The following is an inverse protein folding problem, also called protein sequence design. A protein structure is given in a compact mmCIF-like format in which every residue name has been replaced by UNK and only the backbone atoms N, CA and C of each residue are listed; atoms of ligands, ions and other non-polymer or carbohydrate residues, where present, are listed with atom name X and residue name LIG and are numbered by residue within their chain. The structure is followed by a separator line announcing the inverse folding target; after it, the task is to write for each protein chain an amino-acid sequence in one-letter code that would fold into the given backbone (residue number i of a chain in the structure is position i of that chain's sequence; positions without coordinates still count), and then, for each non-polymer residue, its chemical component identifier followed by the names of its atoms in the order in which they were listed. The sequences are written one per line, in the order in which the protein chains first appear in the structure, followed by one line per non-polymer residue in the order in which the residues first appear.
data_IF_036311005105
#
_entry.id   IF_036311005105
#
_cell.length_a   1.000
_cell.length_b   1.000
_cell.length_c   1.000
_cell.angle_alpha   90.00
_cell.angle_beta   90.00
_cell.angle_gamma   90.00
#
_symmetry.space_group_name_H-M   'P 1'
#
loop_
_entity.id
_entity.type
_entity.pdbx_description
1 polymer ?
#
# COMPACT_ATOMS: atom_id res chain seq x y z
N UNK A 1 4.36 -8.69 19.31
CA UNK A 1 4.39 -6.93 19.02
C UNK A 1 2.99 -6.08 19.67
N UNK A 2 3.09 -5.60 20.60
CA UNK A 2 2.28 -4.73 20.73
C UNK A 2 1.69 -3.88 20.10
N UNK A 3 2.42 -3.26 18.90
CA UNK A 3 1.68 -2.33 18.11
C UNK A 3 1.90 -3.69 16.45
N UNK A 4 0.57 -3.68 15.44
CA UNK A 4 0.12 -3.90 14.46
C UNK A 4 0.26 -2.65 13.69
N UNK A 5 1.25 -2.65 12.79
CA UNK A 5 1.05 -1.70 11.85
C UNK A 5 0.84 -0.25 12.18
N UNK A 6 0.88 0.18 13.55
CA UNK A 6 0.49 1.65 14.01
C UNK A 6 1.53 1.90 14.73
N UNK A 7 1.83 3.14 15.14
CA UNK A 7 3.28 3.49 15.72
C UNK A 7 3.09 3.35 17.69
N UNK A 8 4.47 3.14 17.78
CA UNK A 8 4.72 2.29 19.05
C UNK A 8 4.88 3.86 20.01
N UNK A 9 4.01 3.50 20.71
CA UNK A 9 3.89 4.59 21.99
C UNK A 9 5.21 4.56 22.92
N UNK A 10 5.72 3.76 23.05
CA UNK A 10 7.05 3.76 24.04
C UNK A 10 7.78 4.75 23.26
N UNK A 11 8.30 4.69 21.96
CA UNK A 11 8.61 5.72 20.92
C UNK A 11 8.10 7.01 20.90
N UNK A 12 7.08 7.49 20.79
CA UNK A 12 6.76 8.76 20.28
C UNK A 12 6.46 9.51 21.46
N UNK A 13 5.34 8.45 22.55
CA UNK A 13 5.18 9.60 23.68
C UNK A 13 6.26 10.46 24.41
N UNK A 14 7.50 9.89 24.81
CA UNK A 14 8.34 10.34 25.06
C UNK A 14 8.51 11.82 24.41
N UNK A 15 8.74 11.82 23.46
CA UNK A 15 8.96 12.68 22.45
C UNK A 15 7.39 13.84 22.57
N UNK A 16 6.91 14.11 23.46
CA UNK A 16 5.56 14.80 23.21
C UNK A 16 4.48 14.53 22.29
N UNK A 17 4.41 13.75 21.51
CA UNK A 17 2.68 12.97 20.98
C UNK A 17 1.90 12.31 21.84
N UNK A 18 0.84 12.69 21.74
CA UNK A 18 -0.35 11.50 22.01
C UNK A 18 -0.44 10.76 21.13
N UNK A 19 -0.82 9.50 21.44
CA UNK A 19 -0.93 8.51 20.32
C UNK A 19 -2.40 8.42 20.50
N UNK A 20 -3.48 8.36 19.57
CA UNK A 20 -4.78 8.46 19.59
C UNK A 20 -5.27 6.46 19.16
N UNK A 21 -5.62 5.71 19.10
CA UNK A 21 -6.20 4.31 18.52
C UNK A 21 -7.84 4.24 18.97
N UNK A 22 -8.43 4.43 17.68
CA UNK A 22 -9.51 3.83 17.94
C UNK A 22 -9.96 2.30 17.30
N UNK A 23 -11.14 1.97 17.78
CA UNK A 23 -11.64 0.68 17.12
C UNK A 23 -12.38 1.19 16.07
N UNK A 24 -12.57 1.06 14.82
CA UNK A 24 -13.22 1.17 14.05
C UNK A 24 -14.70 0.20 14.11
N UNK A 25 -15.88 0.78 14.07
CA UNK A 25 -17.47 0.49 14.05
C UNK A 25 -17.36 -1.02 13.48
N UNK A 26 -18.00 -1.55 14.52
CA UNK A 26 -17.79 -3.26 14.31
C UNK A 26 -17.09 -3.88 14.73
N UNK A 27 -15.37 -3.25 15.10
CA UNK A 27 -14.43 -4.30 15.33
C UNK A 27 -13.86 -3.57 16.95
N UNK A 28 -13.41 -4.60 17.66
CA UNK A 28 -13.07 -4.21 18.72
C UNK A 28 -14.13 -3.99 20.10
N UNK A 29 -13.76 -2.93 20.76
CA UNK A 29 -14.76 -2.70 21.83
C UNK A 29 -16.17 -1.08 20.95
N UNK A 30 -16.06 -1.14 19.84
CA UNK A 30 -16.80 -0.47 18.88
C UNK A 30 -17.58 -1.40 18.51
N UNK A 31 -19.40 -0.96 19.01
CA UNK A 31 -20.24 -1.83 17.88
C UNK A 31 -20.56 -1.24 16.82
N UNK A 32 -21.41 -2.38 15.84
CA UNK A 32 -21.97 -1.54 14.69
C UNK A 32 -21.69 -2.44 13.70
N UNK A 33 -21.89 -2.13 12.42
CA UNK A 33 -21.85 -2.89 11.18
C UNK A 33 -19.81 -2.53 10.61
N UNK A 34 -19.47 -3.32 10.77
CA UNK A 34 -18.60 -3.57 9.51
C UNK A 34 -18.72 -3.81 8.19
N UNK A 35 -18.32 -2.62 7.62
CA UNK A 35 -18.24 -2.42 6.39
C UNK A 35 -16.75 -1.68 5.98
N UNK A 36 -16.07 -2.17 5.71
CA UNK A 36 -14.50 -1.80 5.61
C UNK A 36 -14.19 -0.59 4.71
N UNK A 37 -13.63 0.24 5.39
CA UNK A 37 -13.33 1.50 3.51
C UNK A 37 -14.08 2.16 3.60
N UNK A 38 -15.44 2.05 4.06
CA UNK A 38 -16.78 2.51 3.46
C UNK A 38 -16.79 3.88 3.61
N UNK A 39 -18.03 4.71 2.99
CA UNK A 39 -17.76 5.82 2.99
C UNK A 39 -18.11 6.34 4.45
N UNK A 40 -19.20 5.64 5.00
CA UNK A 40 -19.53 5.59 6.85
C UNK A 40 -18.09 5.31 7.37
N UNK A 41 -17.58 4.35 7.41
CA UNK A 41 -16.09 4.41 8.10
C UNK A 41 -15.24 5.42 7.97
N UNK A 42 -15.07 5.87 6.72
CA UNK A 42 -14.27 7.33 6.45
C UNK A 42 -14.60 8.83 7.59
N UNK A 43 -16.40 8.62 7.32
CA UNK A 43 -16.61 9.58 8.35
C UNK A 43 -16.52 9.53 9.50
N UNK A 44 -16.81 8.13 10.71
CA UNK A 44 -16.43 8.41 11.43
C UNK A 44 -14.79 8.54 12.22
N UNK A 45 -13.80 8.32 10.81
CA UNK A 45 -12.58 8.95 11.06
C UNK A 45 -12.37 9.90 10.99
N UNK A 46 -13.52 10.77 10.34
CA UNK A 46 -13.14 12.44 10.60
C UNK A 46 -13.65 12.64 11.48
N UNK A 47 -14.87 12.27 12.11
CA UNK A 47 -15.40 12.70 13.87
C UNK A 47 -14.17 12.29 14.63
N UNK A 48 -13.35 11.11 14.52
CA UNK A 48 -12.37 10.62 15.93
C UNK A 48 -11.56 11.83 15.37
N UNK A 49 -11.08 12.28 14.13
CA UNK A 49 -9.80 13.51 13.92
C UNK A 49 -10.05 14.62 14.53
N UNK A 50 -11.36 15.20 14.59
CA UNK A 50 -11.89 16.21 14.86
C UNK A 50 -12.42 16.13 16.74
N UNK A 51 -12.79 15.16 16.85
CA UNK A 51 -13.00 14.97 18.54
C UNK A 51 -11.07 14.34 19.54
N UNK A 52 -10.24 13.91 18.42
CA UNK A 52 -9.14 14.38 19.48
C UNK A 52 -8.62 15.73 19.18
N UNK A 53 -8.64 16.51 17.97
CA UNK A 53 -7.66 18.00 18.14
C UNK A 53 -8.50 18.77 19.43
N UNK A 54 -9.91 18.21 19.90
CA UNK A 54 -10.77 19.18 20.77
C UNK A 54 -10.14 19.04 22.44
N UNK A 55 -9.58 18.22 22.20
CA UNK A 55 -9.16 17.26 23.56
C UNK A 55 -8.37 18.02 24.48
N UNK A 56 -8.44 18.33 25.76
CA UNK A 56 -7.26 19.29 26.55
C UNK A 56 -6.15 19.39 26.34
N UNK A 57 -5.37 17.77 26.02
CA UNK A 57 -4.48 17.34 26.04
C UNK A 57 -3.88 17.97 24.46
N UNK A 58 -4.61 17.88 23.66
CA UNK A 58 -4.08 18.03 22.17
C UNK A 58 -3.41 19.57 21.51
N UNK A 59 -2.68 19.36 20.82
CA UNK A 59 -2.57 20.98 20.22
C UNK A 59 -3.77 21.55 19.76
N UNK A 60 -4.72 20.70 19.09
CA UNK A 60 -5.37 20.87 17.55
C UNK A 60 -4.95 20.52 16.31
N UNK A 61 -3.40 20.05 16.48
CA UNK A 61 -3.32 19.74 15.08
C UNK A 61 -3.09 17.86 14.76
N UNK A 62 -3.60 17.31 14.38
CA UNK A 62 -3.82 15.82 14.22
C UNK A 62 -3.08 15.54 13.01
N UNK A 63 -2.35 14.41 13.46
CA UNK A 63 -1.34 13.80 12.28
C UNK A 63 -1.76 12.29 11.74
N UNK A 64 -1.61 11.48 10.73
CA UNK A 64 -2.28 10.39 10.42
C UNK A 64 -0.86 9.25 10.10
N UNK A 65 -1.05 8.48 11.01
CA UNK A 65 0.66 6.90 10.34
C UNK A 65 -0.05 6.22 10.75
N UNK A 66 0.65 4.92 9.71
CA UNK A 66 0.55 3.89 10.05
C UNK A 66 0.40 3.35 8.76
N UNK A 67 0.49 1.72 9.02
CA UNK A 67 1.04 0.89 7.61
C UNK A 67 -0.15 0.33 7.31
N UNK A 68 -0.33 -0.20 5.86
CA UNK A 68 -1.48 -0.87 5.30
C UNK A 68 -2.79 -0.45 5.49
N UNK A 69 -3.39 -1.18 6.35
CA UNK A 69 -4.83 -0.73 6.45
C UNK A 69 -5.01 0.77 7.03
N UNK A 70 -4.43 0.85 7.43
CA UNK A 70 -3.99 2.61 8.51
C UNK A 70 -3.27 3.51 7.62
N UNK A 71 -2.97 3.32 6.83
CA UNK A 71 -2.42 3.95 5.57
C UNK A 71 -3.24 4.23 4.11
N UNK A 72 -4.28 3.08 4.32
CA UNK A 72 -4.96 3.09 2.64
C UNK A 72 -6.34 4.04 3.24
N UNK A 73 -6.76 4.22 4.61
CA UNK A 73 -7.82 5.01 4.94
C UNK A 73 -7.30 6.43 5.16
N UNK A 74 -6.25 6.72 4.98
CA UNK A 74 -5.97 8.10 5.24
C UNK A 74 -6.21 9.12 4.28
N UNK A 75 -5.68 8.32 2.91
CA UNK A 75 -6.57 9.27 1.85
C UNK A 75 -7.63 9.39 1.27
N UNK A 76 -9.10 8.50 2.07
CA UNK A 76 -10.43 8.79 2.01
C UNK A 76 -10.87 9.96 3.07
N UNK A 77 -10.34 9.88 4.04
CA UNK A 77 -10.62 11.03 5.26
C UNK A 77 -9.68 11.82 4.94
N UNK A 78 -8.25 12.20 4.00
CA UNK A 78 -8.21 12.89 3.72
C UNK A 78 -9.21 14.50 2.75
N UNK A 79 -9.34 13.50 1.94
CA UNK A 79 -10.41 13.71 0.80
C UNK A 79 -11.57 14.43 1.26
N UNK A 80 -11.61 14.30 2.75
CA UNK A 80 -12.98 14.84 3.41
C UNK A 80 -12.36 16.31 3.83
N UNK A 81 -10.97 16.92 3.82
CA UNK A 81 -10.44 18.06 4.59
C UNK A 81 -10.91 18.46 5.90
N UNK A 82 -10.74 17.38 6.77
CA UNK A 82 -11.02 17.32 8.34
C UNK A 82 -10.14 19.26 8.56
N UNK A 83 -10.68 20.00 9.23
CA UNK A 83 -10.18 21.06 9.76
C UNK A 83 -8.97 20.89 10.52
N UNK A 84 -8.66 20.24 11.48
CA UNK A 84 -7.39 19.71 12.21
C UNK A 84 -6.53 18.52 11.52
N UNK A 85 -6.95 18.01 10.81
CA UNK A 85 -6.08 16.86 9.97
C UNK A 85 -4.73 17.88 8.96
N UNK A 86 -3.19 18.10 10.09
CA UNK A 86 -2.42 18.81 9.35
C UNK A 86 -1.28 17.86 8.74
N UNK A 87 -1.26 16.80 8.58
CA UNK A 87 -0.59 16.27 8.01
C UNK A 87 -0.92 14.83 8.09
N UNK A 88 -0.60 13.97 6.66
CA UNK A 88 -0.54 12.01 6.72
C UNK A 88 0.78 11.36 6.17
N UNK A 89 0.87 10.41 6.83
CA UNK A 89 1.80 9.43 6.59
C UNK A 89 1.23 8.32 6.13
N UNK A 90 1.19 7.85 5.20
CA UNK A 90 1.04 6.75 4.20
C UNK A 90 2.30 6.25 3.81
N UNK A 91 2.66 4.82 4.70
CA UNK A 91 3.52 3.58 5.05
C UNK A 91 2.81 2.25 4.23
N UNK A 92 3.37 1.53 3.38
CA UNK A 92 2.51 0.46 2.80
C UNK A 92 1.44 0.67 2.58
N UNK A 93 0.43 1.61 1.71
CA UNK A 93 -0.76 1.89 1.52
C UNK A 93 -1.21 1.55 -0.16
N UNK A 94 -2.62 1.88 -0.25
CA UNK A 94 -3.09 1.49 -1.80
C UNK A 94 -3.80 2.42 -1.84
N UNK A 95 -4.25 2.90 -2.98
CA UNK A 95 -5.07 4.10 -3.90
C UNK A 95 -6.03 3.81 -4.42
N UNK A 96 -6.13 2.54 -4.59
CA UNK A 96 -7.40 2.06 -5.93
C UNK A 96 -7.70 0.17 -5.03
N UNK A 97 -8.32 0.22 -4.20
CA UNK A 97 -8.86 -0.70 -3.68
C UNK A 97 -9.19 -2.09 -4.71
N UNK A 98 -9.79 -1.78 -5.72
CA UNK A 98 -10.59 -2.64 -7.01
C UNK A 98 -8.62 -3.31 -7.89
N UNK A 99 -7.55 -2.03 -8.00
CA UNK A 99 -6.87 -2.52 -8.91
C UNK A 99 -5.19 -3.20 -7.89
N UNK A 100 -5.36 -2.58 -6.34
CA UNK A 100 -4.35 -2.86 -5.62
C UNK A 100 -4.57 -4.13 -4.85
N UNK A 101 -6.16 -4.32 -4.54
CA UNK A 101 -6.36 -5.46 -3.62
C UNK A 101 -7.04 -6.83 -4.14
N UNK A 102 -8.32 -6.04 -5.31
CA UNK A 102 -9.11 -7.45 -5.54
C UNK A 102 -9.04 -7.73 -6.87
N UNK A 103 -8.81 -6.81 -7.73
CA UNK A 103 -8.49 -7.54 -9.20
C UNK A 103 -7.59 -6.42 -9.78
N UNK A 104 -6.00 -7.13 -9.67
CA UNK A 104 -5.26 -6.67 -10.55
C UNK A 104 -5.11 -7.30 -11.82
N UNK A 105 -5.10 -5.96 -12.73
CA UNK A 105 -5.50 -6.16 -14.13
C UNK A 105 -7.17 -6.61 -14.45
N UNK A 106 -7.80 -6.96 -13.22
CA UNK A 106 -8.97 -7.21 -13.93
C UNK A 106 -8.92 -8.77 -13.12
N UNK A 107 -8.12 -9.49 -12.73
CA UNK A 107 -8.00 -10.73 -12.07
C UNK A 107 -8.51 -10.81 -10.91
N UNK A 108 -9.82 -11.43 -10.51
CA UNK A 108 -9.96 -11.54 -8.74
C UNK A 108 -8.60 -11.93 -8.15
N UNK A 109 -8.75 -11.52 -7.03
CA UNK A 109 -7.11 -12.16 -6.48
C UNK A 109 -7.97 -13.06 -4.96
N UNK A 110 -7.08 -13.84 -4.60
CA UNK A 110 -7.58 -14.52 -3.55
C UNK A 110 -7.31 -14.05 -1.95
N UNK A 111 -6.35 -12.96 -1.80
CA UNK A 111 -6.43 -11.78 -0.53
C UNK A 111 -7.47 -11.87 0.35
N UNK A 112 -8.63 -10.92 -0.01
CA UNK A 112 -9.55 -10.87 0.52
C UNK A 112 -9.89 -11.90 1.38
N UNK A 113 -10.40 -13.34 0.28
CA UNK A 113 -10.71 -14.68 0.69
C UNK A 113 -9.81 -15.06 2.50
N UNK A 114 -8.38 -15.26 2.21
CA UNK A 114 -7.54 -15.28 3.81
C UNK A 114 -7.90 -14.15 4.66
N UNK A 115 -7.18 -13.04 4.27
CA UNK A 115 -7.47 -12.08 5.49
C UNK A 115 -8.43 -11.28 5.79
N UNK A 116 -9.66 -11.23 5.56
CA UNK A 116 -10.88 -10.85 5.91
C UNK A 116 -11.13 -11.14 7.22
N UNK A 117 -11.11 -12.98 7.10
CA UNK A 117 -11.57 -13.36 7.97
C UNK A 117 -10.26 -13.37 9.35
N UNK A 118 -9.58 -13.50 8.55
CA UNK A 118 -8.48 -13.89 9.77
C UNK A 118 -8.01 -12.63 10.54
N UNK A 119 -8.00 -11.46 10.15
CA UNK A 119 -7.82 -9.99 10.67
C UNK A 119 -9.11 -9.38 11.04
N UNK A 120 -9.94 -8.94 10.29
CA UNK A 120 -11.21 -8.47 10.66
C UNK A 120 -12.16 -9.00 11.12
N UNK A 121 -12.52 -10.23 10.41
CA UNK A 121 -13.90 -11.30 11.58
C UNK A 121 -12.68 -11.63 13.09
N UNK A 122 -11.97 -11.58 13.16
CA UNK A 122 -11.26 -12.36 13.98
C UNK A 122 -11.16 -10.89 15.59
N UNK A 123 -11.17 -10.26 15.36
CA UNK A 123 -11.44 -8.92 16.31
C UNK A 123 -12.89 -8.63 16.25
N UNK A 124 -14.17 -8.61 15.30
CA UNK A 124 -15.36 -8.18 15.90
C UNK A 124 -16.03 -7.88 16.57
N UNK A 125 -16.60 -6.88 17.12
CA UNK A 125 -17.04 -6.60 18.01
C UNK A 125 -18.42 -7.73 18.57
N UNK A 126 -18.71 -7.84 20.04
CA UNK A 126 -19.47 -8.72 20.51
C UNK A 126 -18.82 -10.15 20.19
N UNK A 127 -17.53 -10.33 20.57
CA UNK A 127 -17.40 -12.13 20.19
C UNK A 127 -17.00 -12.48 22.31
N UNK A 128 -17.16 -11.56 22.94
CA UNK A 128 -16.81 -11.50 24.28
C UNK A 128 -15.81 -12.99 24.69
N UNK A 129 -16.05 -13.88 25.29
CA UNK A 129 -15.34 -15.21 25.65
C UNK A 129 -14.83 -15.65 24.16
N UNK A 130 -15.34 -15.67 23.13
CA UNK A 130 -15.02 -16.69 21.82
C UNK A 130 -13.59 -15.19 21.10
N UNK A 131 -13.37 -14.14 21.55
CA UNK A 131 -12.70 -13.26 21.15
C UNK A 131 -11.30 -13.68 21.73
N UNK A 132 -10.20 -12.71 21.39
CA UNK A 132 -9.14 -13.02 22.42
C UNK A 132 -9.11 -11.75 23.86
N UNK A 133 -7.87 -12.32 24.54
CA UNK A 133 -7.91 -11.62 25.29
C UNK A 133 -6.72 -10.57 25.07
N UNK A 134 -6.69 -9.30 25.59
CA UNK A 134 -5.32 -8.30 25.03
C UNK A 134 -4.04 -9.15 26.27
N UNK A 135 -3.17 -8.69 26.10
CA UNK A 135 -1.85 -9.40 26.16
C UNK A 135 -1.46 -8.25 27.73
N UNK A 136 -1.82 -6.75 27.14
CA UNK A 136 -1.40 -5.47 28.00
C UNK A 136 -2.32 -5.38 29.33
N UNK A 137 -3.72 -6.50 29.14
CA UNK A 137 -4.36 -6.01 30.66
C UNK A 137 -5.68 -7.00 30.56
N UNK A 138 -5.39 -8.11 30.02
CA UNK A 138 -6.07 -8.90 29.96
C UNK A 138 -8.00 -8.81 29.89
N UNK A 139 -8.24 -8.07 28.90
CA UNK A 139 -9.25 -7.88 28.49
C UNK A 139 -9.78 -8.07 27.17
N UNK A 140 -11.20 -8.56 26.67
CA UNK A 140 -11.35 -8.96 25.53
C UNK A 140 -11.53 -7.74 24.69
N UNK A 141 -10.32 -8.54 23.58
CA UNK A 141 -10.11 -7.59 22.41
C UNK A 141 -11.56 -7.14 21.69
N UNK A 142 -12.17 -8.33 20.94
CA UNK A 142 -13.51 -7.81 20.91
C UNK A 142 -14.88 -6.93 21.93
N UNK A 143 -14.50 -7.02 23.33
CA UNK A 143 -15.54 -5.93 24.08
C UNK A 143 -16.24 -7.31 24.64
N UNK A 144 -16.85 -6.66 26.04
CA UNK A 144 -17.27 -7.83 26.41
C UNK A 144 -18.73 -8.47 26.45
N UNK A 145 -19.37 -7.89 25.37
CA UNK A 145 -20.44 -8.12 24.23
C UNK A 145 -20.17 -9.74 24.22
N UNK A 146 -21.58 -10.42 23.97
CA UNK A 146 -21.52 -11.64 23.57
C UNK A 146 -22.60 -11.84 22.69
N UNK A 147 -22.61 -11.86 21.41
CA UNK A 147 -23.63 -11.32 20.16
C UNK A 147 -23.99 -12.91 19.67
N UNK A 148 -24.64 -13.51 19.33
CA UNK A 148 -24.88 -14.85 18.32
C UNK A 148 -24.05 -14.61 17.31
N UNK A 149 -24.04 -16.09 16.37
CA UNK A 149 -23.50 -16.03 15.17
C UNK A 149 -24.42 -15.17 13.95
N UNK A 150 -25.54 -15.63 13.90
CA UNK A 150 -26.60 -14.58 13.31
C UNK A 150 -26.52 -13.35 13.50
N UNK A 151 -26.42 -12.72 14.52
CA UNK A 151 -26.25 -11.26 15.40
C UNK A 151 -24.95 -10.75 14.39
N UNK A 152 -23.93 -11.67 14.57
CA UNK A 152 -22.48 -11.42 14.28
C UNK A 152 -22.37 -11.10 12.82
N UNK A 153 -22.81 -12.11 12.18
CA UNK A 153 -23.26 -11.85 10.40
C UNK A 153 -24.02 -11.03 9.87
N UNK A 154 -25.01 -10.38 10.55
CA UNK A 154 -25.95 -9.13 10.42
C UNK A 154 -24.75 -8.22 10.65
N UNK A 155 -24.35 -8.12 11.52
CA UNK A 155 -23.10 -6.95 11.98
C UNK A 155 -21.95 -6.68 10.87
N UNK A 156 -21.52 -7.80 10.03
CA UNK A 156 -20.54 -7.49 9.24
C UNK A 156 -21.03 -7.34 7.72
N UNK A 157 -20.25 -6.55 7.14
CA UNK A 157 -20.41 -6.99 5.46
C UNK A 157 -18.83 -8.05 5.14
N UNK A 158 -19.05 -9.11 4.39
CA UNK A 158 -18.13 -9.76 4.36
C UNK A 158 -17.53 -9.35 2.53
N UNK A 159 -16.16 -8.96 2.65
CA UNK A 159 -15.16 -8.08 1.87
C UNK A 159 -15.02 -9.34 0.46
N UNK A 160 -14.76 -10.45 0.39
CA UNK A 160 -14.68 -11.15 -0.97
C UNK A 160 -16.15 -12.10 -1.53
N UNK A 161 -17.34 -11.86 -0.49
CA UNK A 161 -18.41 -12.10 -1.76
C UNK A 161 -18.68 -10.82 -2.64
N UNK A 162 -18.46 -9.41 -1.86
CA UNK A 162 -18.32 -8.30 -2.53
C UNK A 162 -17.43 -7.52 -3.76
N UNK A 163 -16.43 -8.46 -3.35
CA UNK A 163 -15.22 -8.64 -4.56
C UNK A 163 -15.66 -9.03 -5.90
N UNK A 164 -16.32 -11.15 -6.03
CA UNK A 164 -17.01 -11.57 -6.24
C UNK A 164 -18.16 -10.82 -6.98
N UNK A 165 -18.87 -9.80 -6.48
CA UNK A 165 -20.10 -9.29 -7.09
C UNK A 165 -19.65 -8.07 -7.55
N UNK A 166 -18.32 -7.22 -7.77
CA UNK A 166 -18.28 -5.55 -8.24
C UNK A 166 -17.04 -6.20 -8.78
N UNK A 167 -17.67 -6.99 -10.38
CA UNK A 167 -16.27 -7.39 -11.29
C UNK A 167 -15.40 -6.40 -11.87
N UNK A 168 -16.02 -5.39 -11.78
CA UNK A 168 -15.83 -3.80 -12.76
C UNK A 168 -15.30 -2.84 -11.93
N UNK A 169 -13.93 -2.34 -11.71
CA UNK A 169 -13.84 -0.81 -11.68
C UNK A 169 -14.36 -0.04 -11.30
N UNK A 170 -15.88 0.26 -12.33
CA UNK A 170 -16.70 1.54 -12.01
C UNK A 170 -17.71 0.77 -11.64
N UNK A 171 -17.97 -0.28 -10.69
CA UNK A 171 -19.21 -0.55 -9.73
C UNK A 171 -18.87 -0.03 -8.82
N UNK A 172 -20.08 1.04 -8.30
CA UNK A 172 -20.49 1.50 -7.20
C UNK A 172 -19.64 1.07 -6.33
N UNK A 173 -19.38 0.01 -5.36
CA UNK A 173 -18.63 -0.55 -4.46
C UNK A 173 -17.24 -0.30 -4.03
N UNK A 174 -16.56 0.05 -5.65
CA UNK A 174 -15.37 0.57 -5.83
C UNK A 174 -14.70 2.25 -6.10
N UNK A 175 -15.94 2.51 -6.73
CA UNK A 175 -16.10 3.74 -7.06
C UNK A 175 -16.67 5.06 -5.66
N UNK A 176 -17.54 4.31 -4.82
CA UNK A 176 -17.86 4.70 -3.13
C UNK A 176 -16.73 4.38 -2.57
N UNK A 177 -15.84 4.27 -2.57
CA UNK A 177 -14.43 3.64 -1.67
C UNK A 177 -13.05 4.43 -2.42
N UNK A 178 -13.24 5.12 -3.62
CA UNK A 178 -12.42 6.39 -4.11
C UNK A 178 -12.30 7.13 -3.52
N UNK A 179 -11.16 7.75 -3.55
CA UNK A 179 -10.90 9.66 -2.36
C UNK A 179 -11.52 10.14 -3.88
N UNK A 180 -12.01 11.19 -3.62
CA UNK A 180 -11.44 12.26 -4.14
C UNK A 180 -10.20 13.28 -4.44
N UNK A 181 -8.76 12.69 -5.12
CA UNK A 181 -8.19 13.20 -5.36
C UNK A 181 -7.43 14.75 -5.44
N UNK A 182 -8.39 15.28 -5.81
CA UNK A 182 -8.50 16.65 -6.16
C UNK A 182 -8.85 17.31 -5.07
N UNK A 183 -9.13 17.11 -3.87
CA UNK A 183 -9.57 16.97 -2.37
C UNK A 183 -8.49 16.76 -1.65
N UNK A 184 -7.85 15.56 -1.78
CA UNK A 184 -6.07 15.68 -0.95
C UNK A 184 -5.23 16.50 -1.09
N UNK A 185 -5.36 17.35 -0.51
CA UNK A 185 -4.40 19.09 -0.31
C UNK A 185 -3.37 18.91 1.33
N UNK A 186 -3.54 18.16 1.79
CA UNK A 186 -2.72 18.07 3.27
C UNK A 186 -1.52 17.86 3.14
N UNK A 187 -0.70 18.18 3.69
CA UNK A 187 1.12 17.54 3.20
C UNK A 187 1.13 16.46 3.47
N UNK A 188 1.74 15.37 3.08
CA UNK A 188 1.42 14.47 3.12
C UNK A 188 2.92 13.37 2.80
N UNK A 189 3.87 12.01 3.55
CA UNK A 189 4.31 11.56 3.21
C UNK A 189 3.58 10.31 2.24
N UNK A 190 4.24 9.27 1.38
CA UNK A 190 3.95 8.19 1.09
C UNK A 190 5.17 7.48 0.90
N UNK A 191 5.43 6.36 1.69
CA UNK A 191 6.81 5.19 2.17
C UNK A 191 6.19 3.83 1.32
N UNK A 192 6.78 3.15 0.80
CA UNK A 192 6.66 2.00 0.12
C UNK A 192 7.75 1.30 -0.21
N UNK A 193 7.05 -0.24 -0.34
CA UNK A 193 8.39 -0.95 -0.16
C UNK A 193 8.40 -1.60 -1.92
N UNK A 194 9.40 -1.77 -2.61
CA UNK A 194 9.32 -2.35 -4.16
C UNK A 194 9.04 -3.86 -3.85
N UNK A 195 9.24 -4.74 -2.48
CA UNK A 195 9.24 -6.27 -2.60
C UNK A 195 7.09 -6.23 -2.42
N UNK A 196 6.55 -5.40 -1.79
CA UNK A 196 4.94 -5.33 -1.02
C UNK A 196 4.17 -5.82 -2.06
N UNK A 197 4.61 -6.61 -2.95
CA UNK A 197 3.50 -7.82 -3.51
C UNK A 197 2.84 -7.63 -3.84
N UNK A 198 1.85 -6.94 -4.85
CA UNK A 198 0.91 -6.84 -5.33
C UNK A 198 -0.11 -6.30 -4.36
N UNK A 199 -0.11 -5.61 -3.49
CA UNK A 199 -0.74 -4.72 -2.91
C UNK A 199 -0.82 -3.51 -2.11
N UNK A 200 0.65 -2.92 -2.33
CA UNK A 200 1.03 -1.74 -1.76
C UNK A 200 1.64 -0.94 -2.79
N UNK A 201 2.71 -1.21 -3.44
CA UNK A 201 3.95 -0.18 -4.26
C UNK A 201 3.08 0.52 -5.09
N UNK A 202 2.27 0.02 -6.12
CA UNK A 202 1.40 0.46 -6.85
C UNK A 202 0.70 1.76 -6.33
N UNK A 203 -0.31 1.62 -5.56
CA UNK A 203 -1.27 2.54 -4.59
C UNK A 203 -0.46 3.42 -4.02
N UNK A 204 1.51 2.89 -3.03
CA UNK A 204 1.84 4.43 -2.83
C UNK A 204 2.32 5.58 -4.09
N UNK A 205 2.84 5.06 -4.89
CA UNK A 205 3.43 5.79 -5.59
C UNK A 205 1.80 6.82 -6.37
N UNK A 206 0.88 5.56 -7.07
CA UNK A 206 0.01 6.62 -7.77
C UNK A 206 -1.02 7.43 -6.29
N UNK A 207 -1.05 7.17 -5.95
CA UNK A 207 -1.54 8.19 -4.22
C UNK A 207 -0.78 9.57 -4.36
N UNK A 208 0.69 9.28 -4.24
CA UNK A 208 1.64 10.35 -4.38
C UNK A 208 1.27 11.13 -5.90
N UNK A 209 1.43 10.42 -6.94
CA UNK A 209 0.57 11.26 -8.21
C UNK A 209 -0.14 12.29 -8.14
N UNK A 210 -1.45 11.24 -7.87
CA UNK A 210 -2.83 11.89 -8.13
C UNK A 210 -3.21 13.07 -6.72
N UNK A 211 -2.69 12.97 -5.69
CA UNK A 211 -2.99 13.91 -4.50
C UNK A 211 -2.55 15.13 -5.25
N UNK A 212 -3.54 15.96 -5.19
CA UNK A 212 -3.72 17.65 -4.95
C UNK A 212 -2.54 18.54 -4.34
N UNK A 213 -2.09 17.40 -3.23
CA UNK A 213 -1.14 18.30 -2.06
C UNK A 213 0.17 18.70 -3.00
N UNK A 214 0.35 20.34 -2.77
CA UNK A 214 1.57 20.47 -3.06
C UNK A 214 2.69 20.28 -2.62
N UNK A 215 2.40 20.13 -1.09
CA UNK A 215 3.37 19.32 -0.20
C UNK A 215 3.39 18.05 0.26
N UNK A 216 4.04 17.14 -1.06
CA UNK A 216 4.08 15.74 -0.86
C UNK A 216 5.29 15.19 -1.00
N UNK A 217 5.54 14.20 -0.34
CA UNK A 217 7.42 13.24 -0.34
C UNK A 217 6.97 11.92 -1.06
N UNK A 218 8.22 11.09 -1.43
CA UNK A 218 7.69 9.87 -2.00
C UNK A 218 9.17 9.16 -1.28
N UNK A 219 9.15 7.93 -0.54
CA UNK A 219 10.20 7.63 -0.55
C UNK A 219 9.69 5.81 -1.19
N UNK A 220 10.39 5.20 -1.98
CA UNK A 220 10.72 3.74 -2.08
C UNK A 220 11.69 2.89 -1.78
N UNK A 221 11.33 2.21 -1.10
CA UNK A 221 12.48 1.38 0.31
C UNK A 221 12.85 -0.08 -0.45
N UNK A 222 13.61 -0.38 0.17
CA UNK A 222 13.53 -2.39 0.30
C UNK A 222 13.10 -2.68 1.40
N UNK A 223 13.33 -3.61 1.90
CA UNK A 223 12.80 -4.58 3.22
C UNK A 223 11.81 -5.27 2.86
N UNK A 224 11.05 -5.36 4.19
CA UNK A 224 9.75 -6.51 4.19
C UNK A 224 8.58 -5.30 4.70
N UNK A 225 7.55 -5.58 4.54
CA UNK A 225 6.12 -4.93 5.03
C UNK A 225 6.30 -3.83 5.85
N UNK A 226 7.07 -4.52 7.15
CA UNK A 226 6.67 -3.59 8.67
C UNK A 226 8.08 -3.48 9.27
N UNK A 227 9.10 -3.64 8.86
CA UNK A 227 10.56 -3.76 9.07
C UNK A 227 10.91 -2.58 9.07
N UNK A 228 10.33 -1.48 8.28
CA UNK A 228 11.20 -0.08 7.79
C UNK A 228 10.94 0.82 8.62
N UNK A 229 9.50 0.53 8.87
CA UNK A 229 8.40 1.71 9.84
C UNK A 229 8.76 1.67 11.43
N UNK A 230 9.57 0.68 11.54
CA UNK A 230 9.63 0.67 13.21
C UNK A 230 11.71 0.68 13.27
N UNK A 231 12.30 0.35 12.34
CA UNK A 231 14.02 0.43 12.26
C UNK A 231 13.90 2.32 13.15
N UNK A 232 14.87 2.45 13.61
CA UNK A 232 15.21 4.05 14.21
C UNK A 232 15.59 5.17 13.08
N UNK A 233 15.70 4.49 11.56
CA UNK A 233 15.52 5.29 10.31
C UNK A 233 14.00 5.30 10.17
N UNK A 234 13.60 4.86 10.36
CA UNK A 234 12.26 5.30 9.73
C UNK A 234 11.50 5.73 11.17
N UNK A 235 11.61 5.23 12.00
CA UNK A 235 11.22 6.23 13.32
C UNK A 235 11.46 7.75 13.07
N UNK A 236 12.63 8.06 13.09
CA UNK A 236 13.45 9.79 12.58
C UNK A 236 12.63 10.40 11.73
N UNK A 237 12.64 9.45 10.19
CA UNK A 237 12.19 10.12 9.37
C UNK A 237 10.11 9.94 9.59
N UNK A 238 9.75 9.34 9.95
CA UNK A 238 8.52 9.70 10.41
C UNK A 238 8.29 11.21 11.81
N UNK A 239 9.04 11.38 12.67
CA UNK A 239 9.22 11.99 13.89
C UNK A 239 10.01 13.49 12.55
N UNK A 240 11.14 13.45 12.18
CA UNK A 240 10.81 14.57 11.41
C UNK A 240 9.68 15.21 10.45
N UNK A 241 9.06 14.39 9.70
CA UNK A 241 7.83 14.85 9.42
C UNK A 241 6.70 15.42 10.08
N UNK A 242 6.49 15.02 11.06
CA UNK A 242 5.47 15.35 11.71
C UNK A 242 5.96 16.58 13.08
N UNK A 243 7.13 16.24 13.12
CA UNK A 243 8.14 17.57 13.86
C UNK A 243 7.81 19.02 13.31
N UNK A 244 7.57 18.83 12.17
CA UNK A 244 7.79 20.00 10.94
C UNK A 244 6.09 20.51 11.09
N UNK A 245 5.49 19.71 10.71
CA UNK A 245 4.18 19.88 10.05
C UNK A 245 3.03 20.39 11.44
N UNK A 246 3.07 19.20 12.50
CA UNK A 246 2.04 18.98 13.87
C UNK A 246 2.84 20.01 14.86
N UNK A 247 4.45 20.51 15.07
CA UNK A 247 5.09 20.96 16.29
C UNK A 247 5.63 22.45 15.74
N UNK A 248 5.61 22.85 14.74
CA UNK A 248 6.40 23.53 13.95
C UNK A 248 7.82 23.89 14.30
N UNK A 249 8.43 22.19 14.04
CA UNK A 249 9.74 22.27 14.83
C UNK A 249 10.65 22.24 13.55
N UNK A 250 11.91 22.96 13.93
CA UNK A 250 12.92 23.43 12.81
C UNK A 250 13.41 21.64 12.34
N UNK A 251 12.71 20.71 11.93
CA UNK A 251 13.58 19.59 11.76
C UNK A 251 14.35 19.01 10.39
N UNK A 252 14.06 20.26 9.54
CA UNK A 252 14.54 20.39 8.33
C UNK A 252 14.14 19.39 7.52
N UNK A 253 13.02 19.04 7.70
CA UNK A 253 11.68 18.63 6.57
C UNK A 253 11.65 19.49 5.50
N UNK A 254 11.89 20.67 5.84
CA UNK A 254 11.77 21.64 3.92
C UNK A 254 12.94 21.40 2.96
N UNK A 255 14.40 20.64 3.93
CA UNK A 255 14.88 20.29 2.79
C UNK A 255 14.91 18.94 2.47
N UNK A 256 13.96 18.17 2.77
CA UNK A 256 13.69 16.91 2.28
C UNK A 256 13.39 16.54 1.03
N UNK A 257 14.55 15.88 0.26
CA UNK A 257 14.32 15.77 -0.83
C UNK A 257 12.64 15.19 -1.37
N UNK A 258 12.28 15.34 -2.49
CA UNK A 258 10.90 15.05 -3.02
C UNK A 258 10.44 13.50 -3.36
N UNK A 259 11.50 13.43 -3.41
CA UNK A 259 11.26 11.67 -3.91
C UNK A 259 12.85 10.64 -3.56
N UNK A 260 12.91 9.97 -2.61
CA UNK A 260 14.20 9.01 -2.44
C UNK A 260 13.44 7.77 -2.72
N UNK A 261 14.73 6.96 -3.65
CA UNK A 261 14.48 5.80 -4.25
C UNK A 261 15.38 4.75 -3.85
N UNK A 262 15.69 4.03 -3.17
CA UNK A 262 16.33 2.79 -3.24
C UNK A 262 16.16 1.97 -4.13
N UNK A 263 17.53 2.28 -5.05
CA UNK A 263 18.03 1.46 -5.84
C UNK A 263 18.44 0.12 -5.95
N UNK A 264 17.39 -0.81 -6.13
CA UNK A 264 17.91 -2.47 -6.13
C UNK A 264 19.56 -2.56 -7.36
N UNK A 265 20.49 -3.28 -6.89
CA UNK A 265 21.72 -4.03 -7.77
C UNK A 265 21.82 -5.52 -7.31
N UNK A 266 22.23 -5.93 -8.59
CA UNK A 266 22.76 -6.96 -8.04
C UNK A 266 23.46 -7.63 -6.65
N UNK A 267 23.03 -8.79 -6.13
CA UNK A 267 23.71 -8.89 -4.56
C UNK A 267 22.87 -8.46 -3.49
N UNK A 268 21.85 -8.25 -3.65
CA UNK A 268 20.60 -7.70 -2.45
C UNK A 268 21.37 -6.55 -1.90
N UNK A 269 21.52 -5.67 -2.46
CA UNK A 269 22.28 -4.11 -2.59
C UNK A 269 21.17 -3.14 -2.97
N UNK A 270 21.03 -2.50 -1.78
CA UNK A 270 19.96 -0.94 -2.52
C UNK A 270 21.16 0.13 -2.13
N UNK A 271 21.25 1.08 -3.17
CA UNK A 271 21.36 2.79 -3.25
C UNK A 271 20.32 3.11 -3.54
N UNK A 272 20.65 4.44 -1.97
CA UNK A 272 19.62 5.29 -1.89
C UNK A 272 19.89 6.49 -3.09
N UNK A 273 18.85 6.88 -3.76
CA UNK A 273 19.07 7.84 -4.46
C UNK A 273 17.90 9.02 -4.53
N UNK A 274 18.53 10.81 -4.36
CA UNK A 274 17.44 11.50 -4.62
C UNK A 274 17.04 12.07 -5.85
N UNK A 275 15.98 12.33 -5.48
CA UNK A 275 15.08 12.71 -6.62
C UNK A 275 14.62 13.84 -6.63
N UNK A 276 14.02 14.72 -7.36
CA UNK A 276 13.60 15.98 -7.36
C UNK A 276 11.25 15.75 -7.68
N UNK A 277 11.58 14.82 -8.35
CA UNK A 277 10.35 14.05 -9.24
C UNK A 277 10.00 12.63 -9.45
N UNK A 278 8.73 12.34 -9.71
CA UNK A 278 7.92 11.49 -9.87
C UNK A 278 6.73 11.01 -10.33
N UNK A 279 6.98 11.02 -11.66
CA UNK A 279 7.41 10.16 -12.35
C UNK A 279 9.03 10.96 -12.63
N UNK A 280 9.91 10.22 -13.15
CA UNK A 280 11.09 10.68 -13.52
C UNK A 280 11.03 11.56 -15.18
N UNK A 281 11.31 13.04 -15.14
CA UNK A 281 11.14 13.84 -16.40
C UNK A 281 12.34 12.79 -17.42
N UNK A 282 13.43 12.24 -16.92
CA UNK A 282 14.76 11.75 -17.88
C UNK A 282 14.13 10.27 -17.91
N UNK A 283 13.32 9.77 -17.86
CA UNK A 283 13.04 8.37 -18.12
C UNK A 283 12.34 8.48 -19.61
N UNK A 284 13.89 7.17 -20.63
CA UNK A 284 13.27 7.09 -21.76
C UNK A 284 12.85 6.16 -21.93
N UNK A 285 11.42 6.14 -22.50
CA UNK A 285 10.32 4.55 -23.20
C UNK A 285 11.45 4.25 -23.94
N UNK A 286 11.77 2.98 -23.60
CA UNK A 286 12.63 2.16 -24.39
C UNK A 286 11.94 0.56 -24.67
N UNK A 287 11.74 0.82 -26.27
CA UNK A 287 10.56 -0.75 -26.97
C UNK A 287 11.67 -1.45 -26.70
N UNK A 288 11.35 -3.07 -26.37
CA UNK A 288 11.64 -4.20 -26.66
C UNK A 288 10.47 -5.22 -27.61
N UNK A 289 10.77 -5.60 -28.74
CA UNK A 289 9.92 -6.21 -29.55
C UNK A 289 10.15 -8.07 -28.99
N UNK A 290 9.14 -8.34 -28.69
CA UNK A 290 9.10 -9.78 -28.43
C UNK A 290 9.53 -10.86 -30.10
N UNK A 291 9.94 -11.87 -30.16
CA UNK A 291 10.56 -12.45 -31.03
C UNK A 291 10.01 -13.65 -31.27
N UNK A 292 8.86 -13.96 -31.72
CA UNK A 292 8.67 -15.69 -32.09
C UNK A 292 9.42 -16.21 -32.68
N UNK A 293 10.24 -16.17 -33.38
CA UNK A 293 11.38 -17.02 -34.12
C UNK A 293 12.35 -17.78 -33.33
N UNK A 294 13.06 -16.90 -32.22
CA UNK A 294 14.32 -17.43 -31.10
C UNK A 294 13.84 -16.92 -29.87
N UNK A 295 12.73 -16.89 -29.80
CA UNK A 295 12.42 -16.41 -28.51
C UNK A 295 12.82 -15.01 -27.63
N UNK A 296 13.68 -14.24 -28.79
CA UNK A 296 13.90 -13.33 -28.52
C UNK A 296 13.40 -11.79 -28.03
N UNK A 297 14.42 -11.11 -27.23
CA UNK A 297 13.49 -9.73 -26.55
C UNK A 297 14.50 -8.56 -27.35
N UNK A 298 13.86 -8.16 -28.11
CA UNK A 298 15.31 -7.29 -28.84
C UNK A 298 14.42 -5.99 -29.41
N UNK A 299 15.46 -5.11 -29.39
CA UNK A 299 15.41 -3.68 -29.70
C UNK A 299 14.76 -2.89 -30.40
N UNK A 300 15.24 -3.93 -31.78
CA UNK A 300 14.42 -4.11 -33.27
C UNK A 300 13.40 -4.66 -33.53
N UNK A 301 11.92 -4.52 -34.53
CA UNK A 301 10.88 -5.30 -34.70
C UNK A 301 11.65 -6.52 -35.43
N UNK A 302 11.75 -7.33 -35.64
CA UNK A 302 11.80 -8.77 -36.51
C UNK A 302 10.62 -9.61 -37.21
N UNK A 303 10.86 -10.49 -37.82
CA UNK A 303 9.31 -10.76 -38.60
C UNK A 303 8.32 -11.35 -37.66
N UNK A 304 7.37 -10.84 -38.19
CA UNK A 304 5.52 -11.35 -37.85
C UNK A 304 5.53 -12.65 -37.36
N UNK A 305 5.17 -13.23 -36.37
CA UNK A 305 5.20 -14.33 -35.94
C UNK A 305 4.03 -15.14 -35.08
N UNK A 306 3.73 -16.25 -34.31
CA UNK A 306 2.85 -16.83 -33.38
C UNK A 306 3.48 -17.51 -32.98
N UNK A 307 3.70 -17.40 -31.12
CA UNK A 307 4.09 -18.66 -30.15
C UNK A 307 2.51 -19.11 -29.64
N UNK A 308 2.55 -19.98 -28.99
CA UNK A 308 1.14 -21.11 -28.43
C UNK A 308 2.07 -21.67 -27.45
N UNK A 309 1.05 -21.43 -26.20
CA UNK A 309 1.45 -21.99 -24.74
C UNK A 309 0.02 -22.72 -24.14
N UNK A 310 0.06 -23.84 -23.50
CA UNK A 310 -0.99 -24.17 -22.72
C UNK A 310 -1.04 -23.34 -21.94
N UNK A 311 -1.99 -23.00 -20.99
CA UNK A 311 -3.02 -21.77 -20.12
C UNK A 311 -2.54 -21.95 -18.54
N UNK A 312 -2.37 -23.54 -18.19
CA UNK A 312 -1.43 -23.79 -16.90
C UNK A 312 0.20 -24.24 -17.47
N UNK A 313 0.17 -23.98 -18.10
CA UNK A 313 2.03 -24.64 -18.08
C UNK A 313 3.24 -23.32 -18.10
N UNK A 314 4.33 -23.29 -18.17
CA UNK A 314 5.00 -22.82 -18.18
C UNK A 314 5.17 -21.33 -18.64
N UNK A 315 4.35 -20.84 -19.56
CA UNK A 315 4.16 -19.85 -20.62
C UNK A 315 5.25 -20.26 -21.45
N UNK A 316 5.48 -18.54 -21.84
CA UNK A 316 6.53 -18.17 -22.75
C UNK A 316 7.66 -16.84 -22.19
N UNK A 317 9.09 -17.34 -22.56
CA UNK A 317 9.71 -16.48 -22.24
C UNK A 317 10.60 -16.12 -23.36
N UNK A 318 10.48 -14.38 -23.16
CA UNK A 318 11.71 -13.92 -24.20
C UNK A 318 12.70 -13.25 -23.60
N UNK A 319 13.82 -13.95 -24.11
CA UNK A 319 15.26 -12.87 -23.64
C UNK A 319 15.83 -12.02 -24.47
N UNK A 320 16.71 -10.65 -23.67
CA UNK A 320 17.39 -10.59 -24.60
C UNK A 320 18.96 -11.16 -24.56
N UNK A 321 19.48 -10.49 -25.65
CA UNK A 321 21.39 -10.89 -25.41
C UNK A 321 21.36 -10.45 -24.15
N UNK A 322 22.88 -11.03 -23.81
CA UNK A 322 23.54 -9.95 -22.79
C UNK A 322 23.79 -8.81 -23.23
N UNK A 323 23.45 -8.08 -21.81
CA UNK A 323 23.42 -6.56 -21.91
C UNK A 323 24.71 -5.89 -22.57
N UNK A 324 25.26 -5.01 -23.47
CA UNK A 324 26.57 -4.17 -23.37
C UNK A 324 27.20 -3.57 -22.15
N UNK A 325 26.37 -2.85 -21.84
CA UNK A 325 26.47 -1.84 -20.83
C UNK A 325 25.38 -1.97 -19.58
N UNK A 326 25.47 -1.64 -18.70
CA UNK A 326 25.22 -1.25 -17.34
C UNK A 326 23.50 -0.67 -17.48
N UNK A 327 22.35 -1.04 -17.37
CA UNK A 327 21.32 -0.77 -17.97
C UNK A 327 20.29 -0.82 -16.30
N UNK A 328 19.62 0.51 -16.32
CA UNK A 328 18.89 0.92 -15.36
C UNK A 328 17.55 0.71 -15.79
N UNK A 329 16.71 -0.37 -15.14
CA UNK A 329 15.06 0.28 -15.19
C UNK A 329 14.14 0.59 -14.09
N UNK A 330 13.75 2.06 -14.02
CA UNK A 330 13.47 2.36 -12.72
C UNK A 330 12.05 3.22 -14.01
N UNK A 331 11.00 2.95 -13.22
CA UNK A 331 9.96 3.71 -13.15
C UNK A 331 8.90 2.52 -13.89
N UNK A 332 7.82 2.83 -14.42
CA UNK A 332 6.64 2.24 -15.26
C UNK A 332 6.82 1.57 -16.14
N UNK A 333 6.61 -0.03 -16.22
CA UNK A 333 6.88 -0.69 -17.61
C UNK A 333 5.08 -0.82 -18.32
N UNK A 334 4.99 -1.06 -19.36
CA UNK A 334 3.86 -1.50 -20.11
C UNK A 334 4.44 -2.81 -21.15
N UNK A 335 3.24 -3.66 -21.26
CA UNK A 335 3.16 -4.39 -22.91
C UNK A 335 2.44 -4.01 -23.49
N UNK A 336 2.34 -4.36 -24.67
CA UNK A 336 1.46 -4.52 -25.69
C UNK A 336 1.55 -5.61 -26.54
N UNK A 337 0.75 -6.71 -26.42
CA UNK A 337 0.62 -7.84 -26.91
C UNK A 337 -0.80 -8.30 -27.39
N UNK A 338 -0.78 -8.80 -29.12
CA UNK A 338 -1.75 -9.27 -29.65
C UNK A 338 -2.18 -11.07 -29.29
N UNK A 339 -3.25 -11.49 -28.69
CA UNK A 339 -3.54 -12.11 -28.00
C UNK A 339 -4.81 -12.83 -28.61
N UNK A 340 -4.86 -14.42 -28.67
CA UNK A 340 -5.69 -15.14 -28.82
C UNK A 340 -6.10 -16.14 -28.47
N UNK A 341 -7.10 -16.70 -27.45
CA UNK A 341 -7.28 -18.23 -27.00
C UNK A 341 -8.11 -18.63 -27.69
N UNK A 342 -8.16 -20.45 -26.76
CA UNK A 342 -9.29 -21.34 -27.70
C UNK A 342 -10.46 -21.38 -26.27
N UNK A 343 -10.24 -20.31 -25.49
CA UNK A 343 -11.41 -20.15 -24.37
C UNK A 343 -12.09 -18.93 -24.55
N UNK A 344 -13.13 -18.48 -23.93
CA UNK A 344 -13.73 -17.34 -23.78
C UNK A 344 -12.57 -15.75 -23.25
N UNK A 345 -12.11 -16.36 -22.10
CA UNK A 345 -11.05 -15.25 -21.40
C UNK A 345 -9.84 -15.96 -21.40
N UNK A 346 -9.00 -14.84 -21.05
CA UNK A 346 -7.29 -15.64 -20.39
C UNK A 346 -6.59 -14.27 -19.83
N UNK A 347 -6.40 -15.06 -18.48
CA UNK A 347 -5.89 -14.27 -17.52
C UNK A 347 -4.02 -14.12 -17.98
N UNK A 348 -3.80 -13.46 -17.88
CA UNK A 348 -2.12 -12.99 -18.51
C UNK A 348 -1.35 -12.37 -17.71
N UNK A 349 -0.53 -12.85 -17.13
CA UNK A 349 0.62 -12.65 -16.39
C UNK A 349 1.81 -12.01 -16.64
N UNK A 350 2.50 -11.19 -16.60
CA UNK A 350 4.08 -10.54 -16.94
C UNK A 350 5.05 -10.66 -15.82
N UNK A 351 6.15 -11.19 -16.18
CA UNK A 351 6.80 -10.98 -14.90
C UNK A 351 8.48 -10.52 -16.04
N UNK A 352 9.12 -9.68 -15.26
CA UNK A 352 9.89 -9.07 -15.54
C UNK A 352 11.28 -9.93 -14.66
N UNK A 353 12.02 -10.71 -15.24
CA UNK A 353 13.41 -11.59 -14.77
C UNK A 353 14.61 -11.03 -15.04
N UNK A 354 15.69 -10.70 -14.56
CA UNK A 354 16.62 -10.83 -14.58
C UNK A 354 17.71 -11.60 -14.09
N UNK A 355 18.98 -11.82 -14.78
CA UNK A 355 19.73 -13.07 -14.70
C UNK A 355 21.10 -12.37 -14.88
N UNK A 356 21.89 -13.25 -14.21
CA UNK A 356 23.58 -12.46 -14.16
C UNK A 356 23.93 -13.28 -15.36
N UNK A 357 25.49 -12.82 -15.62
CA UNK A 357 25.99 -13.37 -16.98
C UNK A 357 26.31 -14.69 -16.86
N UNK A 358 26.17 -15.65 -15.99
CA UNK A 358 25.64 -17.12 -15.65
C UNK A 358 24.87 -17.83 -15.88
N UNK A 359 23.53 -17.02 -16.22
CA UNK A 359 22.12 -16.97 -16.27
C UNK A 359 21.48 -17.75 -14.73
N UNK A 360 22.28 -17.00 -14.15
CA UNK A 360 21.46 -17.60 -12.26
C UNK A 360 20.36 -16.11 -12.48
N UNK A 361 19.35 -16.27 -12.17
CA UNK A 361 17.89 -15.45 -12.12
C UNK A 361 18.87 -14.77 -10.59
N UNK A 362 18.40 -13.17 -10.75
CA UNK A 362 19.17 -11.98 -9.76
C UNK A 362 17.26 -12.22 -9.12
N UNK A 363 17.22 -12.33 -7.82
CA UNK A 363 16.23 -12.32 -7.11
C UNK A 363 16.24 -11.48 -5.87
N UNK A 364 14.88 -10.65 -4.90
CA UNK A 364 15.73 -10.30 -3.67
C UNK A 364 15.09 -11.16 -2.90
N UNK A 365 15.46 -10.91 -2.14
CA UNK A 365 14.94 -12.01 -0.40
C UNK A 365 15.09 -11.41 0.76
N UNK A 366 14.48 -9.96 0.72
CA UNK A 366 14.71 -9.44 1.97
C UNK A 366 16.01 -9.02 2.44
N UNK A 367 15.81 -8.01 0.82
CA UNK A 367 16.97 -7.42 0.74
C UNK A 367 17.69 -6.64 2.21
N UNK A 368 18.86 -6.09 1.68
CA UNK A 368 19.38 -4.87 3.05
C UNK A 368 19.10 -3.72 3.23
N UNK A 369 18.16 -2.66 3.79
CA UNK A 369 18.56 -1.66 3.70
C UNK A 369 19.53 -1.25 3.87
N UNK A 370 19.68 0.08 3.35
CA UNK A 370 21.28 1.03 3.51
C UNK A 370 21.16 1.78 5.25
N UNK A 371 20.05 1.59 5.89
CA UNK A 371 20.40 2.26 6.94
C UNK A 371 20.05 0.87 7.88
N UNK A 372 20.01 -0.22 7.60
CA UNK A 372 20.00 -1.08 9.01
C UNK A 372 21.06 -2.21 9.01
#
# INVERSE_FOLDING_TARGET
YQNWEVVDPEKWVPDGYAVVRVDSRGAGRSPGLIDIWSVRETKDFHDCIEWAARQPWSSGKVGLNGISYYAMNQWQVAALQPPHLAAICIWEGAADYYRDLSHHGGILTTFGRTWFPSQVIRVQHGKGARGWRSRMNGDWVSGPAELTEEELGANRRDFYPDCVNSPLATDAYWTSRMPDWSKVKVPLFSAGNWGGTGLHPRGNIEGFVRAASRQKWLEMHGIEHWTHFYTDYGVALQKKFFGHFLKGEKTGWDKQPKVVLQVRHPGERFVERNESEWPLKRTKWTKFYLSPADAGLNAKSGAAGKVSYGGLGEGVTFMTPPLKADTEITGPGAAKLFVSSSTSDADLFLILRVFDPNMKEITFQGALDPHT
#
